data_IF_232999264484
#
_entry.id   IF_232999264484
#
_cell.length_a   1.000
_cell.length_b   1.000
_cell.length_c   1.000
_cell.angle_alpha   90.00
_cell.angle_beta   90.00
_cell.angle_gamma   90.00
#
_symmetry.space_group_name_H-M   'P 1'
#
loop_
_entity.id
_entity.type
_entity.pdbx_description
1 polymer ?
#
# COMPACT_ATOMS: atom_id res chain seq x y z
N UNK A 1 4.22 8.42 -16.83
CA UNK A 1 5.08 9.41 -16.39
C UNK A 1 6.19 9.10 -16.63
N UNK A 2 7.78 9.78 -16.60
CA UNK A 2 9.25 9.63 -15.83
C UNK A 2 8.64 9.73 -14.51
N UNK A 3 10.16 8.74 -13.76
CA UNK A 3 10.00 8.90 -12.59
C UNK A 3 10.34 10.33 -12.03
N UNK A 4 11.02 11.07 -12.66
CA UNK A 4 11.51 12.80 -12.72
C UNK A 4 9.92 13.89 -12.37
N UNK A 5 9.19 13.21 -13.30
CA UNK A 5 7.32 13.98 -13.52
C UNK A 5 6.81 13.67 -12.54
N UNK A 6 6.48 12.47 -12.06
CA UNK A 6 5.56 11.85 -10.82
C UNK A 6 6.55 12.75 -9.35
N UNK A 7 7.59 12.73 -9.19
CA UNK A 7 8.48 13.25 -7.89
C UNK A 7 8.10 14.97 -8.21
N UNK A 8 8.09 15.52 -9.50
CA UNK A 8 8.01 17.04 -9.37
C UNK A 8 6.50 17.58 -9.77
N UNK A 9 5.77 16.47 -9.69
CA UNK A 9 4.19 16.24 -9.66
C UNK A 9 3.51 16.88 -8.06
N UNK A 10 4.33 15.42 -7.77
CA UNK A 10 3.85 15.25 -5.94
C UNK A 10 4.34 16.71 -5.23
N UNK A 11 5.23 16.81 -5.39
CA UNK A 11 5.99 17.82 -4.83
C UNK A 11 5.31 19.47 -4.96
N UNK A 12 4.84 19.26 -6.41
CA UNK A 12 3.87 20.85 -6.46
C UNK A 12 2.26 20.68 -6.39
N UNK A 13 2.02 19.09 -5.65
CA UNK A 13 0.49 19.15 -5.12
C UNK A 13 0.38 20.06 -4.25
N UNK A 14 -0.56 20.79 -4.24
CA UNK A 14 -0.94 21.83 -2.84
C UNK A 14 -1.53 20.98 -1.77
N UNK A 15 -2.23 19.97 -2.11
CA UNK A 15 -2.52 18.96 -1.04
C UNK A 15 -1.68 18.09 -0.08
N UNK A 16 0.12 18.11 -0.92
CA UNK A 16 0.86 17.53 0.35
C UNK A 16 0.80 16.42 0.61
N UNK A 17 -0.18 15.46 0.00
CA UNK A 17 -0.71 14.14 0.42
C UNK A 17 -0.16 13.19 -0.84
N UNK A 18 -0.52 11.71 -0.93
CA UNK A 18 -0.24 11.10 -1.97
C UNK A 18 -1.43 9.96 -1.34
N UNK A 19 -2.18 9.43 -2.10
CA UNK A 19 -2.90 8.27 -1.54
C UNK A 19 -2.47 7.05 -2.90
N UNK A 20 -1.59 6.09 -1.56
CA UNK A 20 -1.49 4.66 -2.13
C UNK A 20 -2.45 3.47 -2.31
N UNK A 21 -2.47 2.40 -2.96
CA UNK A 21 -3.26 1.52 -2.75
C UNK A 21 -2.86 0.40 -3.35
N UNK A 22 -3.26 -1.16 -2.41
CA UNK A 22 -2.93 -2.44 -2.78
C UNK A 22 -4.31 -3.12 -3.42
N UNK A 23 -4.37 -3.78 -4.52
CA UNK A 23 -5.52 -4.73 -4.43
C UNK A 23 -5.63 -5.75 -3.48
N UNK A 24 -6.75 -5.90 -2.85
CA UNK A 24 -7.03 -7.50 -2.24
C UNK A 24 -6.92 -8.41 -3.02
N UNK A 25 -7.50 -9.58 -2.29
CA UNK A 25 -7.56 -10.63 -2.77
C UNK A 25 -8.99 -10.67 -3.82
N UNK A 26 -10.40 -10.03 -3.28
CA UNK A 26 -11.16 -9.82 -3.86
C UNK A 26 -11.20 -8.48 -4.86
N UNK A 27 -10.10 -8.06 -5.25
CA UNK A 27 -10.36 -6.92 -6.31
C UNK A 27 -10.36 -5.28 -5.77
N UNK A 28 -10.76 -5.46 -4.16
CA UNK A 28 -10.79 -4.02 -3.16
C UNK A 28 -9.44 -3.12 -3.25
N UNK A 29 -9.48 -2.20 -3.85
CA UNK A 29 -8.11 -1.44 -3.27
C UNK A 29 -7.75 -0.73 -1.68
N UNK A 30 -7.32 -0.80 -1.15
CA UNK A 30 -7.03 -1.12 0.28
C UNK A 30 -5.76 0.01 0.44
N UNK A 31 -5.99 1.08 0.59
CA UNK A 31 -5.41 2.15 0.63
C UNK A 31 -5.18 3.04 1.30
N UNK A 32 -3.78 3.82 1.73
CA UNK A 32 -3.19 4.60 2.75
C UNK A 32 -2.60 6.00 2.45
N UNK A 33 -3.11 6.76 3.14
CA UNK A 33 -2.57 8.49 2.53
C UNK A 33 -1.58 8.87 3.26
N UNK A 34 -0.39 9.41 2.90
CA UNK A 34 0.89 9.59 3.16
C UNK A 34 0.90 10.79 2.91
N UNK A 35 1.99 11.84 3.79
CA UNK A 35 2.69 12.89 3.51
C UNK A 35 3.67 12.71 1.84
N UNK A 36 3.53 13.51 1.33
CA UNK A 36 4.84 13.98 0.21
C UNK A 36 6.02 13.37 0.78
N UNK A 37 6.26 13.98 1.61
CA UNK A 37 7.91 13.33 2.18
C UNK A 37 7.68 11.51 2.45
N UNK A 38 6.88 11.19 2.81
CA UNK A 38 6.86 9.86 3.58
C UNK A 38 6.79 8.53 2.40
N UNK A 39 6.02 9.39 1.03
CA UNK A 39 6.13 8.65 -0.38
C UNK A 39 7.39 8.75 -1.14
N UNK A 40 7.95 10.06 -1.09
CA UNK A 40 9.26 9.95 -2.02
C UNK A 40 10.30 9.16 -0.88
N UNK A 41 10.34 8.96 0.15
CA UNK A 41 11.09 8.74 1.23
C UNK A 41 10.47 6.53 0.55
N UNK A 42 9.90 6.28 0.14
CA UNK A 42 9.73 4.77 0.22
C UNK A 42 9.77 4.05 -1.25
N UNK A 43 10.49 5.31 -2.37
CA UNK A 43 10.11 5.21 -4.04
C UNK A 43 11.24 3.91 -3.89
N UNK A 44 12.31 3.86 -2.87
CA UNK A 44 13.46 3.24 -3.24
C UNK A 44 13.37 1.65 -2.64
N UNK A 45 12.80 1.89 -1.32
CA UNK A 45 12.98 0.63 -0.02
C UNK A 45 11.75 -0.09 0.24
N UNK A 46 10.61 0.63 -0.58
CA UNK A 46 9.09 0.20 -0.09
C UNK A 46 8.56 0.64 1.30
N UNK A 47 7.44 -0.10 1.70
CA UNK A 47 7.34 0.57 2.87
C UNK A 47 6.15 -0.73 3.78
N UNK A 48 5.94 -0.70 5.00
CA UNK A 48 5.19 -1.56 6.02
C UNK A 48 3.71 -1.30 5.40
N UNK A 49 3.23 -2.44 5.08
CA UNK A 49 2.15 -2.51 4.57
C UNK A 49 1.02 -3.80 4.94
N UNK A 50 0.14 -3.80 6.44
CA UNK A 50 -0.38 -4.46 6.89
C UNK A 50 -0.74 -5.76 6.21
N UNK A 51 -0.01 -7.27 6.04
CA UNK A 51 -0.65 -8.21 5.22
C UNK A 51 -2.16 -8.51 5.58
N UNK A 52 -2.88 -8.47 6.34
CA UNK A 52 -4.17 -8.54 7.07
C UNK A 52 -5.00 -8.50 5.07
N UNK A 53 -4.65 -7.51 4.27
CA UNK A 53 -5.43 -7.24 3.14
C UNK A 53 -5.25 -8.94 2.08
N UNK A 54 -4.73 -9.86 2.51
CA UNK A 54 -4.48 -10.94 2.36
C UNK A 54 -4.95 -11.66 2.88
N UNK A 55 -5.96 -11.73 3.91
CA UNK A 55 -6.31 -13.04 5.32
C UNK A 55 -8.00 -12.53 5.22
N UNK A 56 -8.45 -11.20 4.70
CA UNK A 56 -9.80 -11.12 4.74
C UNK A 56 -10.33 -10.88 3.61
N UNK A 57 -11.97 -10.74 3.60
CA UNK A 57 -12.75 -10.84 2.40
C UNK A 57 -13.00 -8.98 2.03
N UNK A 58 -13.89 -8.75 1.15
CA UNK A 58 -14.20 -7.31 0.82
C UNK A 58 -15.22 -7.05 2.03
N UNK A 59 -15.85 -7.56 2.87
CA UNK A 59 -16.50 -7.27 4.23
C UNK A 59 -15.80 -6.81 5.42
N UNK A 60 -14.23 -7.21 4.80
CA UNK A 60 -13.21 -7.01 6.21
C UNK A 60 -13.60 -7.83 7.40
N UNK A 61 -14.10 -9.27 6.85
CA UNK A 61 -14.22 -10.30 7.33
C UNK A 61 -13.04 -11.51 7.24
N UNK A 62 -12.40 -12.04 8.80
CA UNK A 62 -11.08 -12.93 8.58
C UNK A 62 -11.03 -14.35 7.73
N UNK A 63 -10.04 -14.48 6.95
CA UNK A 63 -10.53 -15.77 6.79
C UNK A 63 -10.22 -16.93 7.27
N UNK A 64 -10.78 -18.21 7.72
CA UNK A 64 -10.70 -18.41 8.91
C UNK A 64 -9.06 -19.95 8.30
N UNK A 65 -8.96 -20.23 7.12
CA UNK A 65 -8.06 -20.90 6.55
C UNK A 65 -7.10 -20.37 5.97
N UNK A 66 -6.46 -18.80 5.80
CA UNK A 66 -5.51 -17.92 5.45
C UNK A 66 -4.52 -18.90 5.49
N UNK A 67 -3.18 -19.35 4.56
CA UNK A 67 -2.55 -19.86 4.96
C UNK A 67 -0.94 -18.49 4.41
N UNK A 68 -1.50 -17.60 4.17
CA UNK A 68 -0.18 -16.57 3.80
C UNK A 68 -0.28 -15.57 5.61
N UNK A 69 -1.56 -15.35 5.83
CA UNK A 69 -1.38 -14.56 7.19
C UNK A 69 -2.77 -14.51 7.25
N UNK A 70 -2.53 -14.11 9.18
CA UNK A 70 -3.68 -14.77 10.45
C UNK A 70 -3.23 -14.77 11.37
N UNK A 71 -4.22 -15.17 12.43
CA UNK A 71 -4.17 -15.30 14.17
C UNK A 71 -2.74 -15.79 14.11
N UNK A 72 -2.10 -16.91 13.44
CA UNK A 72 -1.21 -17.49 13.39
C UNK A 72 0.28 -17.18 13.26
N UNK A 73 0.25 -15.78 12.63
CA UNK A 73 0.94 -14.81 12.16
C UNK A 73 1.16 -13.55 12.40
N UNK A 74 0.07 -12.96 13.32
CA UNK A 74 -0.42 -11.60 14.19
C UNK A 74 -0.50 -11.03 13.19
N UNK A 75 -0.88 -11.16 12.06
CA UNK A 75 -1.00 -9.97 10.47
C UNK A 75 0.04 -9.06 10.48
N UNK A 76 1.53 -9.18 10.10
CA UNK A 76 2.59 -8.44 10.32
C UNK A 76 2.50 -7.59 8.95
N UNK A 77 3.48 -6.73 9.11
CA UNK A 77 3.50 -5.68 7.77
C UNK A 77 4.48 -6.89 7.09
N UNK A 78 3.91 -6.48 5.45
CA UNK A 78 4.87 -7.12 4.26
C UNK A 78 5.58 -5.67 3.82
N UNK A 79 6.27 -5.99 2.88
CA UNK A 79 6.93 -4.22 2.39
C UNK A 79 6.46 -4.72 0.79
N UNK A 80 5.73 -3.46 0.70
CA UNK A 80 5.28 -3.15 -0.07
C UNK A 80 5.63 -2.17 -1.09
N UNK A 81 6.15 -2.49 -2.11
CA UNK A 81 6.61 -1.50 -3.19
C UNK A 81 6.14 -0.74 -4.13
N UNK A 82 6.31 0.96 -4.39
CA UNK A 82 5.39 1.66 -5.43
C UNK A 82 6.16 1.02 -6.93
N UNK A 83 4.51 1.07 -7.45
CA UNK A 83 4.99 0.89 -8.92
C UNK A 83 4.58 2.34 -9.49
N UNK A 84 5.90 2.42 -10.49
CA UNK A 84 5.62 4.00 -11.36
C UNK A 84 4.99 3.88 -12.80
N UNK A 85 4.46 2.67 -13.35
CA UNK A 85 4.29 2.32 -14.26
C UNK A 85 2.73 2.55 -14.35
N UNK A 86 1.84 2.19 -13.53
CA UNK A 86 0.70 2.54 -13.07
C UNK A 86 0.11 3.99 -13.73
#
# INVERSE_FOLDING_TARGET
MKKEQIIKYVNNYPGKKVKVAITDIDGVLRGKVMSVDKFLGILENGFGFCDVVFGWDMADELYDKSKITGWHTGFPDVNAKIDLNT
#
